data_IF_448644699286
#
_entry.id   IF_448644699286
#
_cell.length_a   1.000
_cell.length_b   1.000
_cell.length_c   1.000
_cell.angle_alpha   90.00
_cell.angle_beta   90.00
_cell.angle_gamma   90.00
#
_symmetry.space_group_name_H-M   'P 1'
#
loop_
_entity.id
_entity.type
_entity.pdbx_description
1 polymer ?
2 non-polymer ?
3 non-polymer ?
4 water ?
#
# COMPACT_ATOMS: atom_id res chain seq x y z
N UNK A 2 -4.22 6.43 25.03
CA UNK A 2 -4.52 6.76 23.64
C UNK A 2 -5.95 6.32 23.26
N UNK A 3 -6.82 7.30 23.03
CA UNK A 3 -8.22 7.01 22.78
C UNK A 3 -8.41 6.33 21.42
N UNK A 4 -9.53 5.61 21.29
CA UNK A 4 -9.90 5.02 20.01
C UNK A 4 -9.90 6.08 18.91
N UNK A 5 -10.47 7.25 19.20
CA UNK A 5 -10.61 8.29 18.18
C UNK A 5 -9.26 8.84 17.75
N UNK A 6 -8.32 9.01 18.70
CA UNK A 6 -7.01 9.52 18.33
C UNK A 6 -6.19 8.46 17.59
N UNK A 7 -6.30 7.19 17.99
CA UNK A 7 -5.67 6.12 17.23
C UNK A 7 -6.18 6.10 15.80
N UNK A 8 -7.49 6.26 15.63
CA UNK A 8 -8.08 6.25 14.29
C UNK A 8 -7.59 7.43 13.47
N UNK A 9 -7.58 8.63 14.06
CA UNK A 9 -7.08 9.80 13.36
C UNK A 9 -5.63 9.60 12.91
N UNK A 10 -4.81 8.98 13.76
CA UNK A 10 -3.42 8.72 13.40
C UNK A 10 -3.31 7.80 12.19
N UNK A 11 -4.09 6.71 12.19
CA UNK A 11 -4.02 5.77 11.07
C UNK A 11 -4.59 6.37 9.79
N UNK A 12 -5.61 7.21 9.91
CA UNK A 12 -6.15 7.89 8.74
C UNK A 12 -5.14 8.87 8.16
N UNK A 13 -4.44 9.61 9.03
CA UNK A 13 -3.45 10.57 8.54
C UNK A 13 -2.30 9.86 7.84
N UNK A 14 -1.91 8.68 8.34
CA UNK A 14 -0.81 7.92 7.75
C UNK A 14 -1.11 7.50 6.32
N UNK A 15 -2.38 7.39 5.96
CA UNK A 15 -2.78 6.98 4.62
C UNK A 15 -2.76 8.13 3.62
N UNK A 16 -2.60 9.36 4.09
CA UNK A 16 -2.69 10.52 3.21
C UNK A 16 -1.44 10.66 2.36
N UNK A 17 -1.65 11.04 1.10
CA UNK A 17 -0.57 11.43 0.21
C UNK A 17 0.35 12.43 0.88
N UNK A 18 1.66 12.18 0.79
CA UNK A 18 2.65 13.02 1.43
C UNK A 18 2.95 14.30 0.67
N UNK A 19 2.33 14.52 -0.49
CA UNK A 19 2.50 15.77 -1.22
C UNK A 19 1.31 16.68 -0.94
N UNK A 20 0.09 16.20 -1.21
CA UNK A 20 -1.09 17.05 -1.07
C UNK A 20 -1.76 16.95 0.29
N UNK A 21 -1.54 15.85 1.03
CA UNK A 21 -2.18 15.61 2.33
C UNK A 21 -3.70 15.74 2.25
N UNK A 22 -4.26 15.45 1.08
CA UNK A 22 -5.70 15.56 0.87
C UNK A 22 -6.31 14.23 0.45
N UNK A 23 -5.80 13.63 -0.62
CA UNK A 23 -6.23 12.33 -1.09
C UNK A 23 -5.35 11.24 -0.47
N UNK A 24 -5.85 10.01 -0.48
CA UNK A 24 -5.09 8.91 0.07
C UNK A 24 -4.04 8.42 -0.92
N UNK A 25 -2.97 7.83 -0.38
CA UNK A 25 -1.94 7.22 -1.21
C UNK A 25 -2.55 6.16 -2.11
N UNK A 26 -2.15 6.17 -3.38
CA UNK A 26 -2.72 5.27 -4.37
C UNK A 26 -1.68 4.71 -5.32
N UNK A 27 -0.39 4.97 -5.09
CA UNK A 27 0.68 4.62 -6.01
C UNK A 27 1.81 4.00 -5.21
N UNK A 28 2.41 2.93 -5.74
CA UNK A 28 3.71 2.43 -5.28
C UNK A 28 4.77 2.82 -6.30
N UNK A 29 5.87 3.40 -5.83
CA UNK A 29 6.97 3.73 -6.73
C UNK A 29 7.84 2.50 -6.95
N UNK A 30 8.17 2.24 -8.21
CA UNK A 30 9.12 1.21 -8.61
C UNK A 30 10.38 1.95 -9.04
N UNK A 31 11.59 1.51 -8.66
CA UNK A 31 11.90 0.27 -7.94
C UNK A 31 11.98 0.37 -6.42
N UNK A 32 11.92 1.57 -5.83
CA UNK A 32 12.20 1.69 -4.40
C UNK A 32 11.09 1.13 -3.52
N UNK A 33 9.86 1.05 -4.01
CA UNK A 33 8.78 0.46 -3.24
C UNK A 33 8.14 1.34 -2.19
N UNK A 34 8.38 2.65 -2.21
CA UNK A 34 7.74 3.52 -1.23
C UNK A 34 6.31 3.88 -1.64
N UNK A 35 5.43 3.96 -0.64
CA UNK A 35 4.06 4.43 -0.78
C UNK A 35 4.08 5.89 -0.34
N UNK A 36 3.95 6.81 -1.30
CA UNK A 36 4.15 8.23 -1.04
C UNK A 36 2.95 9.07 -1.47
N UNK A 37 2.38 8.81 -2.64
CA UNK A 37 1.49 9.78 -3.26
C UNK A 37 0.18 9.16 -3.72
N UNK A 38 -0.81 10.04 -3.85
CA UNK A 38 -2.00 9.75 -4.62
C UNK A 38 -1.65 9.71 -6.11
N UNK A 39 -2.64 9.37 -6.94
CA UNK A 39 -2.41 9.27 -8.38
C UNK A 39 -2.07 10.62 -8.99
N UNK A 40 -2.82 11.66 -8.61
CA UNK A 40 -2.61 12.98 -9.18
C UNK A 40 -1.22 13.52 -8.85
N UNK A 41 -0.80 13.40 -7.59
CA UNK A 41 0.48 13.97 -7.20
C UNK A 41 1.66 13.18 -7.75
N UNK A 42 1.44 11.90 -8.07
CA UNK A 42 2.51 11.09 -8.65
C UNK A 42 2.97 11.66 -9.98
N UNK A 43 2.09 12.39 -10.67
CA UNK A 43 2.44 12.99 -11.95
C UNK A 43 3.49 14.09 -11.81
N UNK A 44 3.69 14.62 -10.60
CA UNK A 44 4.61 15.73 -10.39
C UNK A 44 6.03 15.30 -10.05
N UNK A 45 6.26 14.04 -9.74
CA UNK A 45 7.55 13.60 -9.21
C UNK A 45 8.23 12.67 -10.21
N UNK A 46 9.52 12.90 -10.45
CA UNK A 46 10.34 11.94 -11.18
C UNK A 46 11.24 11.13 -10.26
N UNK A 47 11.36 11.53 -8.99
CA UNK A 47 12.14 10.84 -7.98
C UNK A 47 11.26 10.65 -6.75
N UNK A 48 11.55 9.61 -5.99
CA UNK A 48 10.78 9.35 -4.79
C UNK A 48 11.05 10.45 -3.77
N UNK A 49 10.03 11.11 -3.23
CA UNK A 49 10.28 12.13 -2.20
C UNK A 49 10.93 11.59 -0.93
N UNK A 50 10.82 10.29 -0.65
CA UNK A 50 11.37 9.69 0.57
C UNK A 50 12.84 9.30 0.43
N UNK A 51 13.23 8.72 -0.70
CA UNK A 51 14.58 8.18 -0.88
C UNK A 51 15.31 8.73 -2.10
N UNK A 52 14.64 9.53 -2.93
CA UNK A 52 15.21 10.20 -4.10
C UNK A 52 15.67 9.25 -5.19
N UNK A 53 15.24 7.99 -5.14
CA UNK A 53 15.49 7.07 -6.24
C UNK A 53 14.66 7.46 -7.46
N UNK A 54 15.29 7.43 -8.63
CA UNK A 54 14.58 7.72 -9.87
C UNK A 54 13.47 6.69 -10.07
N UNK A 55 12.26 7.17 -10.30
CA UNK A 55 11.10 6.30 -10.44
C UNK A 55 11.05 5.75 -11.86
N UNK A 56 11.02 4.42 -11.99
CA UNK A 56 10.86 3.80 -13.29
C UNK A 56 9.41 3.44 -13.60
N UNK A 57 8.58 3.22 -12.59
CA UNK A 57 7.17 2.92 -12.81
C UNK A 57 6.36 3.38 -11.60
N UNK A 58 5.16 3.88 -11.88
CA UNK A 58 4.21 4.33 -10.86
C UNK A 58 3.05 3.35 -10.88
N UNK A 59 3.12 2.34 -10.01
CA UNK A 59 2.16 1.25 -9.99
C UNK A 59 0.93 1.65 -9.20
N UNK A 60 -0.24 1.57 -9.83
CA UNK A 60 -1.48 1.86 -9.12
C UNK A 60 -1.79 0.75 -8.13
N UNK A 61 -2.20 1.14 -6.93
CA UNK A 61 -2.69 0.19 -5.93
C UNK A 61 -4.12 -0.20 -6.29
N UNK A 62 -4.41 -1.49 -6.23
CA UNK A 62 -5.77 -1.96 -6.44
C UNK A 62 -6.56 -1.83 -5.15
N UNK B 1 -16.13 0.65 10.10
CA UNK B 1 -17.38 0.87 9.38
C UNK B 1 -18.42 1.60 10.24
N UNK B 2 -19.16 0.80 11.02
CA UNK B 2 -20.33 1.28 11.75
C UNK B 2 -20.00 2.05 13.02
N UNK B 3 -18.73 2.18 13.38
CA UNK B 3 -18.36 2.85 14.62
C UNK B 3 -16.89 3.20 14.55
N UNK B 4 -16.45 4.07 15.46
CA UNK B 4 -15.03 4.43 15.49
C UNK B 4 -14.16 3.23 15.84
N UNK B 5 -14.65 2.35 16.73
CA UNK B 5 -13.88 1.15 17.05
C UNK B 5 -13.78 0.22 15.86
N UNK B 6 -14.86 0.08 15.09
CA UNK B 6 -14.79 -0.78 13.91
C UNK B 6 -13.94 -0.14 12.81
N UNK B 7 -14.05 1.18 12.64
CA UNK B 7 -13.18 1.87 11.70
C UNK B 7 -11.72 1.68 12.06
N UNK B 8 -11.41 1.77 13.36
CA UNK B 8 -10.04 1.58 13.81
C UNK B 8 -9.55 0.17 13.49
N UNK B 9 -10.35 -0.84 13.85
CA UNK B 9 -10.00 -2.22 13.55
C UNK B 9 -9.73 -2.41 12.07
N UNK B 10 -10.56 -1.82 11.20
CA UNK B 10 -10.37 -2.00 9.77
C UNK B 10 -9.02 -1.45 9.33
N UNK B 11 -8.65 -0.27 9.82
CA UNK B 11 -7.38 0.32 9.41
C UNK B 11 -6.19 -0.46 9.98
N UNK B 12 -6.34 -1.06 11.16
CA UNK B 12 -5.28 -1.91 11.70
C UNK B 12 -5.17 -3.20 10.90
N UNK B 13 -6.32 -3.83 10.64
CA UNK B 13 -6.32 -5.11 9.94
C UNK B 13 -5.86 -4.97 8.51
N UNK B 14 -6.12 -3.83 7.88
CA UNK B 14 -5.80 -3.70 6.46
C UNK B 14 -4.30 -3.68 6.21
N UNK B 15 -3.49 -3.44 7.24
CA UNK B 15 -2.04 -3.48 7.09
C UNK B 15 -1.49 -4.90 6.96
N UNK B 16 -2.25 -5.90 7.39
CA UNK B 16 -1.75 -7.26 7.56
C UNK B 16 -1.98 -8.10 6.31
N UNK B 17 -1.04 -9.01 6.06
CA UNK B 17 -1.17 -10.00 4.99
C UNK B 17 -2.55 -10.64 5.00
N UNK B 18 -3.21 -10.62 3.83
CA UNK B 18 -4.55 -11.19 3.75
C UNK B 18 -4.55 -12.70 3.88
N UNK B 19 -3.43 -13.35 3.61
CA UNK B 19 -3.34 -14.81 3.70
C UNK B 19 -3.09 -15.24 5.15
N UNK B 20 -1.96 -14.82 5.73
CA UNK B 20 -1.57 -15.28 7.06
C UNK B 20 -2.06 -14.39 8.20
N UNK B 21 -2.37 -13.13 7.92
CA UNK B 21 -2.83 -12.15 8.91
C UNK B 21 -1.88 -11.97 10.09
N UNK B 22 -0.61 -12.39 9.93
CA UNK B 22 0.36 -12.35 11.02
C UNK B 22 1.51 -11.39 10.77
N UNK B 23 1.66 -10.89 9.55
CA UNK B 23 2.78 -10.06 9.15
C UNK B 23 2.23 -8.99 8.22
N UNK B 24 2.81 -7.79 8.31
CA UNK B 24 2.37 -6.71 7.44
C UNK B 24 2.52 -7.11 5.98
N UNK B 25 1.63 -6.56 5.16
CA UNK B 25 1.80 -6.65 3.71
C UNK B 25 3.13 -6.03 3.34
N UNK B 26 3.87 -6.71 2.47
CA UNK B 26 5.21 -6.28 2.10
C UNK B 26 5.46 -6.39 0.60
N UNK B 27 4.45 -6.74 -0.20
CA UNK B 27 4.59 -6.93 -1.63
C UNK B 27 3.39 -6.29 -2.32
N UNK B 28 3.62 -5.63 -3.44
CA UNK B 28 2.55 -5.29 -4.37
C UNK B 28 2.75 -6.10 -5.64
N UNK B 29 1.67 -6.69 -6.14
CA UNK B 29 1.73 -7.45 -7.38
C UNK B 29 1.62 -6.52 -8.58
N UNK B 30 2.51 -6.71 -9.54
CA UNK B 30 2.48 -6.05 -10.83
C UNK B 30 2.03 -7.10 -11.84
N UNK B 31 1.06 -6.82 -12.71
CA UNK B 31 0.48 -5.50 -12.99
C UNK B 31 -0.78 -5.14 -12.21
N UNK B 32 -1.42 -6.08 -11.50
CA UNK B 32 -2.77 -5.80 -11.02
C UNK B 32 -2.81 -4.75 -9.93
N UNK B 33 -1.74 -4.63 -9.13
CA UNK B 33 -1.66 -3.62 -8.09
C UNK B 33 -2.22 -4.05 -6.75
N UNK B 34 -2.58 -5.31 -6.58
CA UNK B 34 -3.10 -5.75 -5.30
C UNK B 34 -1.99 -5.78 -4.27
N UNK B 35 -2.28 -5.19 -3.11
CA UNK B 35 -1.46 -5.28 -1.90
C UNK B 35 -2.12 -6.38 -1.08
N UNK B 36 -1.57 -7.59 -1.17
CA UNK B 36 -2.21 -8.78 -0.63
C UNK B 36 -1.40 -9.41 0.49
N UNK B 37 -0.10 -9.48 0.32
CA UNK B 37 0.67 -10.48 1.03
C UNK B 37 1.91 -9.89 1.66
N UNK B 38 2.34 -10.57 2.73
CA UNK B 38 3.70 -10.45 3.23
C UNK B 38 4.67 -11.10 2.24
N UNK B 39 5.97 -10.99 2.52
CA UNK B 39 6.94 -11.52 1.55
C UNK B 39 6.85 -13.04 1.43
N UNK B 40 6.73 -13.74 2.56
CA UNK B 40 6.72 -15.20 2.53
C UNK B 40 5.46 -15.73 1.85
N UNK B 41 4.31 -15.12 2.12
CA UNK B 41 3.08 -15.58 1.49
C UNK B 41 3.04 -15.30 -0.02
N UNK B 42 3.88 -14.38 -0.51
CA UNK B 42 3.94 -14.11 -1.95
C UNK B 42 4.80 -15.12 -2.69
N UNK B 43 5.60 -15.92 -1.99
CA UNK B 43 6.54 -16.82 -2.65
C UNK B 43 5.85 -17.85 -3.54
N UNK B 44 4.72 -18.41 -3.08
CA UNK B 44 4.10 -19.55 -3.76
C UNK B 44 3.20 -19.16 -4.93
N UNK B 45 2.77 -17.90 -5.03
CA UNK B 45 1.78 -17.53 -6.04
C UNK B 45 2.45 -17.07 -7.33
N UNK B 46 1.90 -17.53 -8.45
CA UNK B 46 2.25 -16.94 -9.73
C UNK B 46 1.09 -16.16 -10.35
N UNK B 47 -0.10 -16.25 -9.77
CA UNK B 47 -1.21 -15.38 -10.12
C UNK B 47 -1.72 -14.74 -8.84
N UNK B 48 -2.26 -13.54 -8.97
CA UNK B 48 -2.75 -12.84 -7.79
C UNK B 48 -3.88 -13.65 -7.16
N UNK B 49 -3.82 -13.95 -5.87
CA UNK B 49 -4.90 -14.74 -5.25
C UNK B 49 -6.21 -13.99 -5.11
N UNK B 50 -6.26 -12.69 -5.42
CA UNK B 50 -7.51 -11.96 -5.37
C UNK B 50 -8.17 -11.91 -6.74
N UNK B 51 -7.41 -11.54 -7.76
CA UNK B 51 -7.99 -11.35 -9.08
C UNK B 51 -7.49 -12.32 -10.13
N UNK B 52 -6.51 -13.16 -9.80
CA UNK B 52 -6.00 -14.23 -10.66
C UNK B 52 -5.22 -13.73 -11.86
N UNK B 53 -4.93 -12.43 -11.93
CA UNK B 53 -4.07 -11.89 -12.96
C UNK B 53 -2.66 -12.44 -12.79
N UNK B 54 -2.05 -12.86 -13.90
CA UNK B 54 -0.68 -13.35 -13.86
C UNK B 54 0.23 -12.26 -13.31
N UNK B 55 1.09 -12.63 -12.37
CA UNK B 55 2.02 -11.69 -11.75
C UNK B 55 3.27 -11.62 -12.61
N UNK B 56 3.64 -10.42 -13.05
CA UNK B 56 4.92 -10.26 -13.72
C UNK B 56 6.01 -9.74 -12.79
N UNK B 57 5.65 -9.14 -11.66
CA UNK B 57 6.67 -8.76 -10.69
C UNK B 57 6.07 -8.68 -9.30
N UNK B 58 6.85 -9.11 -8.31
CA UNK B 58 6.49 -9.02 -6.90
C UNK B 58 7.35 -7.91 -6.33
N UNK B 59 6.79 -6.71 -6.27
CA UNK B 59 7.54 -5.52 -5.88
C UNK B 59 7.51 -5.37 -4.37
N UNK B 60 8.68 -5.24 -3.76
CA UNK B 60 8.74 -5.00 -2.33
C UNK B 60 8.23 -3.60 -2.01
N UNK B 61 7.47 -3.48 -0.92
CA UNK B 61 6.95 -2.19 -0.48
C UNK B 61 7.32 -1.99 0.98
N UNK B 62 7.14 -0.76 1.44
CA UNK B 62 7.42 -0.44 2.83
C UNK B 62 6.24 0.20 3.55
X LIG C 1 -1.75 13.82 -3.53
X LIG D 1 11.51 5.71 -2.13
X LIG E 1 -2.51 -15.18 13.49
X LIG F 1 1.66 -13.73 4.94
X LIG G 1 -4.93 -8.82 -8.07
#
# INVERSE_FOLDING_TARGET
EISTEEQLRRLQEEKLCKICMDRNIAIVFVPCGHLVTCKQCAEAVDKCPMCYTVITFKQKIFM
EISTEEQLRRLQEEKLCKICMDRNIAIVFVPCGHLVTCKQCAEAVDKCPMCYTVITFKQKIFM
ZN ZN
ZN ZN
CA CA
ZN ZN
ZN ZN
#
